data_IF_639211562204
#
_entry.id   IF_639211562204
#
_cell.length_a   1.000
_cell.length_b   1.000
_cell.length_c   1.000
_cell.angle_alpha   90.00
_cell.angle_beta   90.00
_cell.angle_gamma   90.00
#
_symmetry.space_group_name_H-M   'P 1'
#
loop_
_entity.id
_entity.type
_entity.pdbx_description
1 polymer ?
#
# COMPACT_ATOMS: atom_id res chain seq x y z
N UNK A 1 13.23 4.33 -22.17
CA UNK A 1 12.83 4.73 -20.89
C UNK A 1 12.99 2.99 -19.95
N UNK A 2 13.70 3.11 -19.42
CA UNK A 2 13.78 1.67 -18.74
C UNK A 2 12.60 1.45 -18.08
N UNK A 3 11.67 0.36 -18.25
CA UNK A 3 10.59 -0.07 -18.00
C UNK A 3 11.47 -0.76 -16.52
N UNK A 4 10.89 -0.24 -15.49
CA UNK A 4 11.30 -0.64 -14.12
C UNK A 4 10.22 -1.82 -13.59
N UNK A 5 11.00 -2.89 -14.18
CA UNK A 5 10.35 -4.31 -13.90
C UNK A 5 10.75 -4.47 -12.49
N UNK A 6 9.53 -4.11 -11.82
CA UNK A 6 9.01 -3.96 -10.10
C UNK A 6 9.42 -5.57 -10.15
N UNK A 7 9.92 -6.00 -9.01
CA UNK A 7 10.23 -7.64 -9.02
C UNK A 7 9.09 -7.93 -8.64
N UNK A 8 8.65 -9.02 -8.80
CA UNK A 8 7.25 -9.97 -8.40
C UNK A 8 7.36 -10.15 -7.37
N UNK A 9 8.04 -10.32 -6.38
CA UNK A 9 8.44 -10.53 -4.71
C UNK A 9 8.11 -9.51 -4.17
N UNK A 10 8.50 -8.04 -4.71
CA UNK A 10 8.05 -7.04 -4.11
C UNK A 10 6.53 -6.83 -4.28
N UNK A 11 6.25 -6.75 -5.59
CA UNK A 11 4.56 -6.55 -5.65
C UNK A 11 3.82 -7.66 -4.81
N UNK A 12 4.13 -8.50 -4.86
CA UNK A 12 3.56 -9.88 -3.81
C UNK A 12 3.71 -9.20 -2.12
N UNK A 13 4.46 -8.31 -2.08
CA UNK A 13 4.93 -8.35 -0.65
C UNK A 13 4.09 -6.96 -0.23
N UNK A 14 4.05 -6.00 -1.43
CA UNK A 14 3.40 -4.92 -1.48
C UNK A 14 2.21 -5.25 -1.46
N UNK A 15 1.44 -5.91 -2.35
CA UNK A 15 -0.08 -6.47 -2.41
C UNK A 15 -0.32 -7.11 -0.88
N UNK A 16 0.15 -7.47 -0.49
CA UNK A 16 -0.07 -8.41 0.96
C UNK A 16 -0.24 -7.29 2.01
N UNK A 17 0.70 -6.41 2.30
CA UNK A 17 0.55 -5.37 2.93
C UNK A 17 -0.65 -4.16 2.81
N UNK A 18 -1.17 -3.90 1.88
CA UNK A 18 -1.61 -3.30 1.25
C UNK A 18 -3.47 -4.01 1.67
N UNK A 19 -3.12 -4.92 1.02
CA UNK A 19 -4.64 -6.11 1.68
C UNK A 19 -5.02 -6.56 3.14
N UNK A 20 -3.75 -6.39 3.66
CA UNK A 20 -3.81 -6.30 5.39
C UNK A 20 -3.93 -5.07 6.00
N UNK A 21 -3.80 -3.72 5.50
CA UNK A 21 -4.07 -2.48 6.16
C UNK A 21 -5.35 -1.87 5.75
N UNK A 22 -5.28 -2.05 4.38
CA UNK A 22 -6.49 -0.97 3.58
C UNK A 22 -7.39 -2.49 2.88
N UNK A 23 -7.48 -3.55 2.88
CA UNK A 23 -8.14 -4.46 2.23
C UNK A 23 -8.39 -4.14 1.03
N UNK A 24 -7.49 -3.79 -0.16
CA UNK A 24 -7.42 -3.28 -1.11
C UNK A 24 -6.35 -3.58 -1.73
N UNK A 25 -6.62 -4.35 -3.12
CA UNK A 25 -5.19 -4.63 -3.91
C UNK A 25 -4.29 -3.45 -4.90
N UNK A 26 -3.33 -3.49 -5.64
CA UNK A 26 -3.16 -2.73 -6.12
C UNK A 26 -3.58 -2.44 -7.57
N UNK A 27 -4.81 -3.40 -7.81
CA UNK A 27 -5.80 -3.11 -9.12
C UNK A 27 -6.73 -2.12 -8.69
N UNK A 28 -7.56 -2.27 -7.81
CA UNK A 28 -8.90 -1.67 -7.33
C UNK A 28 -8.53 0.11 -6.71
N UNK A 29 -6.95 0.39 -6.56
CA UNK A 29 -6.84 1.73 -6.53
C UNK A 29 -6.22 2.11 -8.08
N UNK A 30 -6.25 1.26 -8.87
CA UNK A 30 -5.81 1.47 -10.23
C UNK A 30 -4.17 1.93 -10.13
N UNK A 31 -3.10 1.69 -9.41
CA UNK A 31 -1.59 1.79 -9.05
C UNK A 31 -0.84 1.39 -10.45
N UNK A 32 -0.48 2.04 -11.63
CA UNK A 32 0.24 1.83 -12.51
C UNK A 32 1.67 1.13 -12.06
N UNK A 33 2.16 0.35 -12.84
CA UNK A 33 3.79 0.10 -12.74
C UNK A 33 4.60 1.01 -12.65
N UNK A 34 4.07 2.39 -13.06
CA UNK A 34 5.10 3.75 -12.80
C UNK A 34 4.94 4.02 -11.48
N UNK A 35 3.72 4.14 -11.37
CA UNK A 35 3.98 4.75 -9.64
C UNK A 35 4.64 3.66 -8.76
N UNK A 36 4.06 2.25 -9.08
CA UNK A 36 5.09 1.40 -8.20
C UNK A 36 6.39 1.16 -8.16
N UNK A 37 6.68 1.83 -9.24
CA UNK A 37 8.11 1.56 -9.87
C UNK A 37 8.92 3.11 -8.57
N UNK A 38 8.16 3.96 -8.45
CA UNK A 38 8.31 5.26 -7.71
C UNK A 38 8.42 4.95 -6.13
N UNK A 39 7.55 3.62 -5.82
CA UNK A 39 8.00 2.78 -4.69
C UNK A 39 8.26 2.39 -4.74
N UNK A 40 8.84 1.34 -5.45
CA UNK A 40 9.79 0.17 -5.50
C UNK A 40 11.08 0.41 -4.61
N UNK A 41 11.32 1.31 -4.38
CA UNK A 41 12.63 1.85 -3.92
C UNK A 41 12.84 1.26 -2.15
N UNK A 42 11.79 1.57 -2.05
CA UNK A 42 11.02 1.62 -0.33
C UNK A 42 10.40 0.18 -0.04
N UNK A 43 10.68 -0.78 1.09
CA UNK A 43 10.20 -1.30 1.36
C UNK A 43 8.99 -1.82 1.37
N UNK A 44 8.23 -2.69 0.88
CA UNK A 44 6.94 -2.61 0.60
C UNK A 44 5.83 -2.54 1.74
N UNK A 45 6.34 -2.67 2.83
CA UNK A 45 5.85 -2.23 4.22
C UNK A 45 5.47 -0.48 4.20
N UNK A 46 6.79 0.50 3.86
CA UNK A 46 6.68 1.27 3.84
C UNK A 46 6.21 2.40 2.74
N UNK A 47 6.31 1.65 1.26
CA UNK A 47 5.37 1.82 0.34
C UNK A 47 3.81 1.65 0.53
N UNK A 48 3.57 1.48 1.04
CA UNK A 48 2.00 0.70 1.15
C UNK A 48 1.24 1.86 2.36
N UNK A 49 2.25 2.48 3.43
CA UNK A 49 1.64 3.18 4.30
C UNK A 49 2.12 4.58 3.51
N UNK A 50 3.26 4.91 2.82
CA UNK A 50 3.02 6.38 2.50
C UNK A 50 1.91 6.24 0.66
N UNK A 51 1.36 4.91 0.25
CA UNK A 51 0.50 5.33 -0.59
C UNK A 51 -1.06 5.37 -0.05
N UNK A 52 -1.18 5.13 0.97
CA UNK A 52 -2.16 4.92 2.17
C UNK A 52 -2.63 6.03 2.66
N UNK A 53 -1.28 7.16 2.90
CA UNK A 53 -1.12 8.44 3.47
C UNK A 53 -1.51 9.21 2.16
N UNK A 54 -0.68 9.38 1.14
CA UNK A 54 -1.00 9.98 -0.08
C UNK A 54 -2.32 10.40 -0.78
N UNK A 55 -3.00 9.00 -0.66
CA UNK A 55 -4.52 8.43 -1.45
C UNK A 55 -5.50 8.54 -0.47
N UNK A 56 -4.97 9.65 0.88
CA UNK A 56 -6.26 9.01 2.23
C UNK A 56 -7.11 8.21 2.16
N UNK A 57 -6.57 6.87 2.04
CA UNK A 57 -7.02 5.59 1.89
C UNK A 57 -7.57 5.59 3.08
N UNK A 58 -9.16 5.27 2.88
CA UNK A 58 -9.64 4.59 4.94
C UNK A 58 -9.34 3.24 5.27
N UNK A 59 -8.08 3.41 5.90
CA UNK A 59 -7.49 2.34 6.63
C UNK A 59 -8.85 1.56 7.04
N UNK A 60 -8.48 -0.31 6.89
CA UNK A 60 -9.40 -0.71 7.43
C UNK A 60 -9.44 -0.87 9.00
N UNK A 61 -9.94 0.41 9.45
CA UNK A 61 -9.53 0.95 11.19
C UNK A 61 -10.60 0.23 11.86
N UNK A 62 -11.06 -1.02 11.81
CA UNK A 62 -11.12 -2.36 12.70
C UNK A 62 -9.83 -2.91 13.40
N UNK A 63 -8.79 -2.87 12.85
CA UNK A 63 -7.41 -3.12 12.86
C UNK A 63 -6.96 -2.51 14.03
N UNK A 64 -7.14 -1.11 14.62
CA UNK A 64 -6.44 -0.60 15.15
C UNK A 64 -7.47 -0.12 16.86
N UNK A 65 -6.58 -0.33 17.71
CA UNK A 65 -7.70 0.07 19.00
C UNK A 65 -7.22 1.33 18.91
N UNK A 66 -8.71 2.09 18.50
CA UNK A 66 -9.16 3.54 18.50
C UNK A 66 -8.93 4.11 19.69
N UNK A 67 -8.06 5.19 20.07
CA UNK A 67 -7.45 5.57 21.00
C UNK A 67 -8.42 7.39 21.35
N UNK A 68 -9.17 6.77 21.53
CA UNK A 68 -10.34 7.88 21.65
C UNK A 68 -12.10 7.37 22.13
N UNK A 69 -12.07 6.28 22.13
CA UNK A 69 -13.92 6.17 22.81
C UNK A 69 -13.45 6.13 23.63
N UNK A 70 -14.62 6.96 24.95
CA UNK A 70 -15.00 6.89 26.02
C UNK A 70 -16.08 5.68 25.99
N UNK A 71 -16.02 4.87 27.12
CA UNK A 71 -16.79 3.89 27.57
C UNK A 71 -18.11 5.02 28.01
#
# INVERSE_FOLDING_TARGET
MPMTKIHPTWLEAFDKELLQLFAIDHNDVGMDEYLLGCYADLPPREAALAFGSDYDLERDDALWPRPGVPM
#
